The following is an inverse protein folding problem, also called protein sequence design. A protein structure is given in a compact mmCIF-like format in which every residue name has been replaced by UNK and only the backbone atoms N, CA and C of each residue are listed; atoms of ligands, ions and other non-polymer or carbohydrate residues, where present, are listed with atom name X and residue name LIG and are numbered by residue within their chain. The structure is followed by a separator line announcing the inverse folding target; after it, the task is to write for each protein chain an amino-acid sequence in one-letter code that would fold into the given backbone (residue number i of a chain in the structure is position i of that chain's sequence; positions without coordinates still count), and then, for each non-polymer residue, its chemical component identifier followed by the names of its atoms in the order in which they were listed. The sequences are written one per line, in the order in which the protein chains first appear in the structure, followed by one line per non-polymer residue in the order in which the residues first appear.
data_IF_296694556311
#
_entry.id   IF_296694556311
#
_cell.length_a   1.000
_cell.length_b   1.000
_cell.length_c   1.000
_cell.angle_alpha   90.00
_cell.angle_beta   90.00
_cell.angle_gamma   90.00
#
_symmetry.space_group_name_H-M   'P 1'
#
loop_
_entity.id
_entity.type
_entity.pdbx_description
1 polymer ?
#
# COMPACT_ATOMS: atom_id res chain seq x y z
N UNK A 1 -27.73 -4.23 -4.84
CA UNK A 1 -27.13 -4.66 -5.20
C UNK A 1 -26.25 -5.32 -4.22
N UNK A 2 -26.14 -6.21 -4.30
CA UNK A 2 -25.45 -7.38 -3.62
C UNK A 2 -23.68 -7.15 -3.29
N UNK A 3 -23.31 -6.57 -1.69
CA UNK A 3 -22.12 -6.44 -1.00
C UNK A 3 -21.56 -7.38 -0.30
N UNK A 4 -20.31 -7.91 -0.65
CA UNK A 4 -19.85 -9.28 0.32
C UNK A 4 -18.44 -8.92 0.55
N UNK A 5 -18.04 -9.06 1.95
CA UNK A 5 -16.89 -8.73 2.32
C UNK A 5 -16.14 -10.19 3.28
N UNK A 6 -14.73 -10.13 2.80
CA UNK A 6 -13.95 -11.27 2.87
C UNK A 6 -13.00 -10.60 4.58
N UNK A 7 -13.39 -11.55 5.20
CA UNK A 7 -12.92 -10.69 7.04
C UNK A 7 -11.61 -12.25 6.95
N UNK A 8 -10.54 -11.88 7.81
CA UNK A 8 -9.65 -12.75 8.27
C UNK A 8 -9.88 -13.01 9.71
N UNK A 9 -10.62 -13.87 10.57
CA UNK A 9 -10.59 -13.98 11.64
C UNK A 9 -9.81 -14.21 12.57
N UNK A 10 -8.58 -14.67 12.11
CA UNK A 10 -7.49 -15.14 13.04
C UNK A 10 -5.90 -13.78 12.75
N UNK A 11 -5.14 -14.21 12.76
CA UNK A 11 -3.95 -13.32 12.79
C UNK A 11 -3.33 -12.92 11.44
N UNK A 12 -4.06 -13.36 10.24
CA UNK A 12 -3.85 -13.58 8.83
C UNK A 12 -3.79 -14.70 7.92
N UNK A 13 -2.83 -14.85 6.95
CA UNK A 13 -2.63 -15.89 6.15
C UNK A 13 -3.79 -17.27 6.16
N UNK A 14 -4.76 -16.78 6.33
CA UNK A 14 -6.08 -17.51 6.11
C UNK A 14 -6.64 -17.63 4.59
N UNK A 15 -5.24 -17.73 3.86
CA UNK A 15 -5.72 -17.77 2.30
C UNK A 15 -7.10 -16.74 2.01
N UNK A 16 -7.28 -15.66 2.31
CA UNK A 16 -8.12 -14.87 2.12
C UNK A 16 -8.10 -14.29 0.47
N UNK A 17 -7.09 -14.26 -0.29
CA UNK A 17 -6.86 -13.85 -1.44
C UNK A 17 -7.26 -14.71 -2.33
N UNK A 18 -7.39 -16.40 -2.29
CA UNK A 18 -7.49 -17.22 -2.57
C UNK A 18 -9.55 -17.10 -2.71
N UNK A 19 -9.77 -17.00 -1.86
CA UNK A 19 -11.05 -16.91 -1.84
C UNK A 19 -11.87 -15.54 -2.54
N UNK A 20 -11.27 -14.17 -2.45
CA UNK A 20 -11.71 -13.32 -3.37
C UNK A 20 -10.87 -13.44 -4.40
N UNK A 21 -9.95 -14.28 -5.28
CA UNK A 21 -10.18 -14.41 -6.52
C UNK A 21 -11.63 -15.30 -6.91
N UNK A 22 -11.57 -16.23 -6.20
CA UNK A 22 -13.00 -17.40 -6.96
C UNK A 22 -13.83 -16.25 -7.25
N UNK A 23 -14.23 -15.69 -6.11
CA UNK A 23 -15.16 -14.62 -5.96
C UNK A 23 -15.23 -13.25 -6.73
N UNK A 24 -14.02 -13.36 -7.63
CA UNK A 24 -13.94 -12.18 -8.53
C UNK A 24 -14.40 -12.84 -10.07
N UNK A 25 -14.18 -13.41 -10.08
CA UNK A 25 -15.19 -14.13 -11.29
C UNK A 25 -16.29 -13.82 -11.41
N UNK A 26 -17.27 -13.27 -10.96
CA UNK A 26 -18.22 -12.82 -10.84
C UNK A 26 -18.82 -11.33 -10.28
N UNK A 27 -18.11 -10.31 -10.17
CA UNK A 27 -17.94 -9.44 -8.95
C UNK A 27 -17.47 -8.43 -10.12
N UNK A 28 -18.48 -7.23 -10.43
CA UNK A 28 -18.02 -5.84 -10.91
C UNK A 28 -16.94 -4.89 -10.73
N UNK A 29 -16.84 -5.18 -8.99
CA UNK A 29 -15.60 -4.69 -8.47
C UNK A 29 -15.08 -5.41 -7.15
N UNK A 30 -13.54 -5.56 -7.20
CA UNK A 30 -12.87 -5.82 -5.93
C UNK A 30 -12.18 -4.58 -5.32
N UNK A 31 -12.66 -4.53 -3.64
CA UNK A 31 -11.95 -3.30 -3.35
C UNK A 31 -11.31 -3.72 -2.63
N UNK A 32 -9.91 -3.06 -2.13
CA UNK A 32 -9.41 -3.09 -0.98
C UNK A 32 -9.84 -1.84 0.23
N UNK A 33 -9.69 -2.11 1.30
CA UNK A 33 -10.37 -1.04 2.37
C UNK A 33 -9.35 -0.63 3.30
N UNK A 34 -8.41 -1.46 3.41
CA UNK A 34 -7.18 -1.47 4.19
C UNK A 34 -5.83 -2.00 4.11
N UNK A 35 -4.72 -1.84 5.41
CA UNK A 35 -3.53 -2.05 5.17
C UNK A 35 -3.00 -1.31 3.46
N UNK A 36 -1.62 -1.96 3.45
CA UNK A 36 -1.15 -1.27 1.93
C UNK A 36 0.03 -2.52 1.73
N UNK A 37 1.05 -2.37 1.62
CA UNK A 37 2.16 -3.77 0.88
C UNK A 37 2.40 -4.69 1.79
N UNK A 38 2.17 -4.44 2.81
CA UNK A 38 1.87 -5.70 4.04
C UNK A 38 1.60 -7.36 3.47
N UNK A 39 0.08 -7.05 2.93
CA UNK A 39 -0.18 -7.92 2.62
C UNK A 39 -0.01 -8.63 1.36
N UNK A 40 -0.07 -9.88 0.99
CA UNK A 40 0.59 -10.44 -0.07
C UNK A 40 -0.89 -11.57 -0.48
N UNK A 41 -1.03 -11.98 -1.71
CA UNK A 41 -1.83 -12.62 -2.34
C UNK A 41 -0.81 -13.39 -3.52
N UNK A 42 -0.91 -14.68 -3.80
CA UNK A 42 -0.03 -15.55 -5.20
C UNK A 42 -1.08 -15.62 -5.70
N UNK A 43 -1.42 -15.54 -7.41
CA UNK A 43 -2.28 -15.84 -8.72
C UNK A 43 -1.66 -16.16 -9.34
N UNK A 44 -2.30 -17.54 -9.98
CA UNK A 44 -1.78 -17.66 -11.41
C UNK A 44 -2.33 -17.98 -12.77
N UNK A 45 -2.15 -17.29 -13.40
CA UNK A 45 -2.67 -17.78 -14.74
C UNK A 45 -2.36 -17.96 -15.73
N UNK A 46 -2.48 -19.30 -15.98
CA UNK A 46 -2.34 -20.65 -16.68
C UNK A 46 -0.89 -20.83 -16.06
N UNK A 47 0.43 -20.83 -16.73
CA UNK A 47 1.53 -20.93 -16.12
C UNK A 47 2.59 -20.62 -15.54
N UNK A 48 2.18 -19.21 -15.67
CA UNK A 48 2.33 -17.67 -14.79
C UNK A 48 2.00 -17.65 -13.70
N UNK A 49 2.99 -17.37 -12.63
CA UNK A 49 2.82 -17.03 -11.12
C UNK A 49 2.81 -15.68 -10.95
N UNK A 50 2.04 -14.98 -10.12
CA UNK A 50 2.51 -13.43 -9.65
C UNK A 50 2.15 -13.37 -8.13
N UNK A 51 2.53 -12.56 -7.05
CA UNK A 51 2.70 -12.09 -6.19
C UNK A 51 2.62 -10.72 -5.96
N UNK A 52 1.26 -10.27 -5.37
CA UNK A 52 0.58 -9.05 -5.27
C UNK A 52 0.96 -8.63 -3.64
N UNK A 53 0.99 -7.36 -2.94
CA UNK A 53 1.07 -7.20 -1.89
C UNK A 53 0.08 -6.01 -2.19
N UNK A 54 -0.24 -5.05 -3.34
CA UNK A 54 -1.16 -3.65 -3.32
C UNK A 54 -2.32 -4.24 -3.97
N UNK A 55 -1.91 -4.88 -5.37
CA UNK A 55 -3.51 -5.01 -6.29
C UNK A 55 -4.24 -6.32 -5.85
N UNK A 56 -5.39 -6.01 -5.98
CA UNK A 56 -6.63 -6.71 -5.81
C UNK A 56 -6.55 -7.78 -6.56
N UNK A 57 -7.06 -9.04 -6.05
CA UNK A 57 -6.59 -9.87 -7.01
C UNK A 57 -8.09 -9.93 -8.36
N UNK A 58 -9.42 -9.58 -8.40
CA UNK A 58 -9.33 -9.00 -9.42
C UNK A 58 -9.37 -7.80 -10.84
N UNK A 59 -8.19 -7.48 -10.06
CA UNK A 59 -7.32 -6.85 -11.41
C UNK A 59 -7.22 -7.87 -12.15
N UNK A 60 -6.53 -8.68 -12.61
CA UNK A 60 -6.42 -9.83 -13.63
C UNK A 60 -7.45 -10.10 -14.36
N UNK A 61 -9.07 -9.24 -14.04
CA UNK A 61 -10.07 -9.48 -15.22
C UNK A 61 -10.15 -8.24 -16.06
N UNK A 62 -10.37 -8.53 -17.06
CA UNK A 62 -10.89 -6.89 -18.02
C UNK A 62 -12.13 -6.93 -17.76
N UNK A 63 -13.02 -7.20 -17.03
CA UNK A 63 -14.52 -7.23 -16.98
C UNK A 63 -14.58 -6.41 -15.06
N UNK A 64 -13.50 -6.86 -14.59
CA UNK A 64 -14.10 -6.42 -12.90
C UNK A 64 -12.97 -5.44 -13.17
N UNK A 65 -13.75 -4.49 -12.01
CA UNK A 65 -12.98 -2.88 -11.80
C UNK A 65 -12.14 -3.45 -10.41
N UNK A 66 -10.90 -3.05 -10.01
CA UNK A 66 -10.45 -3.07 -8.97
C UNK A 66 -9.97 -1.54 -8.45
N UNK A 67 -9.97 -1.36 -6.61
CA UNK A 67 -9.73 0.25 -6.28
C UNK A 67 -9.13 -0.18 -5.07
N UNK A 68 -7.99 0.51 -4.68
CA UNK A 68 -7.67 0.79 -4.00
C UNK A 68 -8.32 1.89 -3.06
N UNK A 69 -8.78 1.33 -1.97
CA UNK A 69 -9.71 2.27 -1.46
C UNK A 69 -9.08 3.35 -0.23
N UNK A 70 -9.85 4.52 0.61
CA UNK A 70 -8.90 5.67 1.35
C UNK A 70 -8.27 5.11 2.59
N UNK A 71 -8.70 3.87 2.54
CA UNK A 71 -8.99 3.05 4.01
C UNK A 71 -7.34 2.88 4.24
N UNK A 72 -6.55 2.49 2.56
CA UNK A 72 -4.88 2.41 2.66
C UNK A 72 -3.74 3.01 2.56
N UNK A 73 -3.09 2.54 2.92
CA UNK A 73 -1.60 3.42 2.89
C UNK A 73 -0.84 2.74 1.81
N UNK A 74 -0.52 3.36 0.42
CA UNK A 74 0.17 2.89 -0.96
C UNK A 74 1.31 3.43 -0.91
N UNK A 75 2.13 2.47 -1.26
CA UNK A 75 3.86 2.74 -1.32
C UNK A 75 4.19 2.87 -2.85
N UNK A 76 4.11 3.85 -3.37
CA UNK A 76 4.13 4.06 -5.14
C UNK A 76 5.27 3.31 -5.29
N UNK A 77 6.49 2.95 -4.89
CA UNK A 77 7.67 2.23 -5.93
C UNK A 77 6.85 0.76 -5.75
N UNK A 78 6.35 0.17 -4.87
CA UNK A 78 5.78 -1.02 -4.74
C UNK A 78 4.51 -1.23 -5.44
N UNK A 79 4.10 0.03 -5.56
CA UNK A 79 2.87 -0.02 -6.73
C UNK A 79 3.33 -0.06 -7.75
N UNK A 80 4.53 0.40 -8.10
CA UNK A 80 5.09 1.05 -9.71
C UNK A 80 5.79 -0.91 -9.77
N UNK A 81 6.40 -1.13 -9.71
CA UNK A 81 7.12 -2.26 -9.43
C UNK A 81 5.99 -3.53 -9.55
N UNK A 82 4.72 -3.70 -9.15
CA UNK A 82 3.91 -4.46 -9.73
C UNK A 82 2.61 -4.27 -10.92
N UNK A 83 2.74 -3.36 -10.96
CA UNK A 83 2.45 -2.40 -12.23
C UNK A 83 3.20 -2.92 -13.32
N UNK A 84 4.27 -3.01 -13.61
CA UNK A 84 5.79 -3.20 -13.93
C UNK A 84 5.64 -5.22 -14.84
N UNK A 85 5.34 -5.79 -13.97
CA UNK A 85 5.30 -7.20 -13.48
C UNK A 85 4.36 -7.50 -14.73
N UNK A 86 3.35 -6.91 -14.37
CA UNK A 86 1.93 -7.50 -15.03
C UNK A 86 1.73 -6.33 -16.70
N UNK A 87 3.04 -5.65 -17.04
CA UNK A 87 2.73 -4.83 -17.88
C UNK A 87 2.39 -5.44 -19.35
N UNK A 88 2.41 -6.54 -19.41
CA UNK A 88 2.53 -7.37 -20.81
C UNK A 88 1.05 -8.32 -20.74
N UNK A 89 0.62 -8.01 -19.89
CA UNK A 89 -0.84 -8.36 -19.39
C UNK A 89 -2.15 -7.18 -19.47
N UNK A 90 -1.62 -6.16 -20.23
CA UNK A 90 -2.20 -5.00 -20.48
C UNK A 90 -3.84 -5.14 -20.96
N UNK A 91 -3.89 -5.65 -21.94
CA UNK A 91 -5.46 -5.99 -22.20
C UNK A 91 -5.64 -7.26 -21.86
N UNK A 92 -5.73 -7.78 -21.17
CA UNK A 92 -6.24 -8.75 -20.13
C UNK A 92 -6.64 -8.57 -19.03
N UNK A 93 -6.28 -7.41 -18.19
CA UNK A 93 -6.52 -6.73 -16.64
C UNK A 93 -7.37 -5.40 -16.97
N UNK A 94 -8.40 -5.35 -15.76
CA UNK A 94 -9.26 -4.64 -15.18
C UNK A 94 -8.89 -3.08 -15.45
N UNK A 95 -9.76 -2.38 -14.76
CA UNK A 95 -9.46 -0.93 -14.55
C UNK A 95 -9.28 -0.80 -13.63
N UNK A 96 -7.94 0.12 -13.00
CA UNK A 96 -7.55 0.32 -11.89
C UNK A 96 -8.08 1.72 -11.25
N UNK A 97 -8.44 1.68 -9.50
CA UNK A 97 -8.92 2.55 -9.35
C UNK A 97 -7.89 3.43 -7.81
N UNK A 98 -7.51 4.18 -8.06
CA UNK A 98 -6.82 4.67 -6.63
C UNK A 98 -7.25 5.50 -5.75
N UNK A 99 -8.09 5.53 -4.64
CA UNK A 99 -8.40 6.31 -4.10
C UNK A 99 -7.63 8.05 -3.60
N UNK A 100 -7.97 8.94 -4.21
CA UNK A 100 -6.91 10.58 -3.68
C UNK A 100 -7.08 10.68 -2.42
N UNK A 101 -7.92 9.60 -1.10
CA UNK A 101 -8.02 10.16 -0.17
C UNK A 101 -6.99 8.80 0.82
N UNK A 102 -6.12 7.89 -0.03
CA UNK A 102 -5.02 6.83 0.30
C UNK A 102 -4.43 7.49 0.89
N UNK A 103 -3.77 7.11 1.85
CA UNK A 103 -1.87 7.83 2.02
C UNK A 103 -0.83 7.11 1.42
N UNK A 104 -0.01 7.71 1.22
CA UNK A 104 1.42 7.82 0.43
C UNK A 104 2.70 7.06 1.94
N UNK A 105 2.77 5.89 1.51
CA UNK A 105 4.31 5.63 2.20
C UNK A 105 5.31 5.89 1.78
N UNK A 106 6.15 6.84 2.40
CA UNK A 106 7.21 7.84 2.16
C UNK A 106 8.39 7.25 2.50
N UNK A 107 9.52 7.57 2.05
CA UNK A 107 10.63 6.75 2.51
C UNK A 107 11.01 6.99 4.17
N UNK A 108 11.12 8.15 4.80
CA UNK A 108 10.77 8.23 6.23
C UNK A 108 9.71 7.18 7.07
N UNK A 109 8.80 6.82 6.35
CA UNK A 109 7.99 5.85 7.21
C UNK A 109 8.75 4.62 7.15
N UNK A 110 9.41 3.97 6.57
CA UNK A 110 10.42 2.79 6.46
C UNK A 110 11.51 2.86 7.52
N UNK A 111 12.40 4.26 7.54
CA UNK A 111 13.30 4.95 8.14
C UNK A 111 13.00 4.34 9.88
N UNK A 112 11.74 5.03 9.61
CA UNK A 112 11.12 4.96 11.74
C UNK A 112 10.43 3.49 11.59
N UNK A 113 9.94 2.93 10.71
CA UNK A 113 9.41 1.50 11.16
C UNK A 113 10.46 0.58 11.48
N UNK A 114 11.95 0.30 10.81
CA UNK A 114 12.76 -0.52 10.97
C UNK A 114 13.77 0.70 12.29
N UNK A 115 13.62 1.68 12.56
CA UNK A 115 14.61 2.07 13.62
C UNK A 115 13.22 2.04 15.03
N UNK A 116 12.54 1.65 15.34
CA UNK A 116 11.29 1.77 15.96
C UNK A 116 11.75 0.51 16.52
N UNK A 117 11.83 -0.94 15.51
CA UNK A 117 11.80 -2.13 15.74
C UNK A 117 13.36 -2.23 16.29
N UNK A 118 14.26 -1.83 16.26
CA UNK A 118 15.40 -2.32 16.63
C UNK A 118 15.34 -1.92 17.94
N UNK A 119 15.08 -0.36 18.49
CA UNK A 119 14.92 -0.28 19.83
C UNK A 119 13.87 -0.49 20.49
N UNK A 120 12.84 -1.46 20.09
CA UNK A 120 12.02 -1.92 21.07
C UNK A 120 12.67 -3.10 21.98
N UNK A 121 12.09 -3.15 23.08
CA UNK A 121 12.78 -3.68 23.73
C UNK A 121 12.32 -5.41 24.05
N UNK A 122 10.70 -5.32 23.45
CA UNK A 122 10.09 -6.22 22.90
C UNK A 122 9.56 -6.03 21.42
N UNK A 123 10.50 -6.74 20.57
CA UNK A 123 10.01 -6.48 18.48
C UNK A 123 8.24 -6.81 18.90
N UNK A 124 7.35 -6.14 17.80
CA UNK A 124 6.67 -6.63 16.95
C UNK A 124 6.89 -7.84 15.99
N UNK A 125 7.87 -7.69 15.09
CA UNK A 125 7.95 -8.81 13.77
C UNK A 125 7.17 -7.65 13.36
N UNK A 126 7.09 -6.60 12.73
CA UNK A 126 6.56 -5.27 11.58
C UNK A 126 7.47 -6.11 10.67
N UNK A 127 6.42 -5.54 9.18
CA UNK A 127 6.88 -6.04 7.99
C UNK A 127 8.26 -4.96 7.29
N UNK A 128 8.98 -3.88 8.28
CA UNK A 128 9.28 -2.96 7.92
C UNK A 128 9.19 -2.32 6.43
N UNK A 129 8.26 -1.78 6.35
CA UNK A 129 7.36 -1.36 4.98
C UNK A 129 6.70 0.17 5.10
N UNK A 130 6.94 0.49 6.61
CA UNK A 130 6.48 2.23 7.21
C UNK A 130 5.30 1.83 7.13
N UNK A 131 4.35 0.81 7.16
CA UNK A 131 2.45 0.64 7.39
C UNK A 131 2.37 1.61 9.02
N UNK A 132 2.94 1.41 9.65
CA UNK A 132 2.52 1.65 11.17
C UNK A 132 2.49 3.30 11.26
N UNK A 133 4.01 3.54 11.04
CA UNK A 133 4.46 5.20 10.51
C UNK A 133 3.12 5.97 9.78
N UNK A 134 3.16 5.15 8.76
CA UNK A 134 2.08 5.96 7.52
C UNK A 134 1.15 6.11 8.17
N UNK A 135 -0.01 5.59 8.95
CA UNK A 135 -0.71 5.30 9.98
C UNK A 135 -1.17 6.37 10.61
N UNK A 136 -0.02 6.28 11.26
CA UNK A 136 0.45 7.64 12.17
C UNK A 136 0.49 8.76 12.06
N UNK A 137 1.10 9.25 10.99
CA UNK A 137 0.81 10.76 10.35
C UNK A 137 -0.80 10.85 9.22
N UNK A 138 -1.33 9.91 9.10
CA UNK A 138 -2.77 9.74 9.11
C UNK A 138 -3.63 10.47 10.44
N UNK A 139 -3.42 9.64 11.47
CA UNK A 139 -3.99 9.56 12.42
C UNK A 139 -3.56 11.48 13.08
N UNK A 140 -2.46 11.74 13.03
CA UNK A 140 -1.78 13.16 12.93
C UNK A 140 -2.35 13.89 12.09
N UNK A 141 -3.21 13.69 10.97
CA UNK A 141 -3.03 15.00 9.87
C UNK A 141 -2.33 15.94 9.55
N UNK A 142 -0.79 14.97 9.27
CA UNK A 142 0.34 15.37 8.78
C UNK A 142 0.66 14.27 7.73
N UNK A 143 -0.03 13.25 6.99
CA UNK A 143 0.82 12.48 6.41
C UNK A 143 0.29 13.17 4.65
N UNK A 144 0.62 12.26 4.10
CA UNK A 144 1.00 12.90 2.18
C UNK A 144 -0.42 12.10 2.06
N UNK A 145 -1.60 12.47 1.22
CA UNK A 145 -2.29 11.50 0.21
C UNK A 145 -2.31 11.23 -0.75
N UNK A 146 -2.65 10.05 -1.71
CA UNK A 146 -2.17 10.33 -3.01
C UNK A 146 -2.60 11.38 -3.73
N UNK A 147 -3.61 11.84 -3.56
CA UNK A 147 -4.24 13.51 -3.97
C UNK A 147 -3.16 14.05 -4.21
N UNK A 148 -2.22 14.84 -3.06
CA UNK A 148 -1.39 15.62 -2.75
C UNK A 148 0.09 15.08 -3.81
N UNK A 149 -0.13 13.52 -3.67
CA UNK A 149 0.99 13.23 -4.27
C UNK A 149 1.15 13.30 -5.92
N UNK A 150 0.51 13.12 -6.60
CA UNK A 150 0.01 13.01 -7.87
C UNK A 150 -0.13 14.51 -8.61
N UNK A 151 -0.19 15.48 -7.69
CA UNK A 151 0.05 16.70 -8.22
C UNK A 151 1.23 17.36 -7.63
N UNK A 152 2.60 17.68 -8.55
CA UNK A 152 4.12 18.13 -8.44
C UNK A 152 4.01 19.13 -7.49
N UNK A 153 3.35 20.26 -7.55
CA UNK A 153 3.27 21.26 -6.77
C UNK A 153 2.87 21.14 -5.46
N UNK A 154 1.76 20.59 -5.18
CA UNK A 154 1.27 20.22 -3.20
C UNK A 154 2.08 19.17 -2.94
N UNK A 155 2.76 18.36 -3.69
CA UNK A 155 3.22 17.35 -3.20
C UNK A 155 4.97 17.78 -2.70
N UNK A 156 5.38 18.73 -3.20
CA UNK A 156 6.55 19.31 -3.14
C UNK A 156 6.39 20.29 -1.81
N UNK A 157 5.41 21.27 -1.41
CA UNK A 157 4.67 22.30 -0.74
C UNK A 157 4.57 20.72 0.45
N UNK A 158 3.95 19.96 0.23
CA UNK A 158 3.81 18.72 1.60
C UNK A 158 5.24 18.18 1.80
N UNK A 159 6.33 17.92 1.33
CA UNK A 159 7.48 17.34 1.96
C UNK A 159 7.82 18.52 2.22
N UNK A 160 8.50 19.55 1.86
CA UNK A 160 8.96 20.80 2.38
C UNK A 160 8.37 21.27 3.56
N UNK A 161 6.95 20.66 4.20
CA UNK A 161 6.34 21.14 5.43
C UNK A 161 6.48 20.27 6.18
N UNK A 162 6.67 18.77 5.86
CA UNK A 162 7.17 17.40 6.40
C UNK A 162 8.29 17.14 6.84
N UNK A 163 9.42 17.02 5.32
CA UNK A 163 10.29 16.54 6.01
C UNK A 163 11.49 16.89 6.86
N UNK A 164 11.02 18.11 7.12
CA UNK A 164 12.38 18.78 8.35
C UNK A 164 12.06 18.39 9.61
N UNK A 165 10.51 18.49 10.02
CA UNK A 165 10.82 17.95 10.98
C UNK A 165 10.71 16.29 11.21
N UNK A 166 10.23 15.67 10.28
CA UNK A 166 10.54 13.74 10.21
C UNK A 166 12.13 13.92 10.59
N UNK A 167 13.48 14.59 9.86
CA UNK A 167 14.71 14.53 9.63
C UNK A 167 14.98 15.00 11.19
N UNK A 168 14.73 15.95 11.41
CA UNK A 168 14.84 16.33 13.39
C UNK A 168 14.94 15.43 14.22
N UNK A 169 13.56 14.34 13.72
CA UNK A 169 13.39 13.56 14.64
C UNK A 169 14.33 12.23 14.25
N UNK A 170 14.70 11.82 13.32
CA UNK A 170 15.80 10.95 12.68
C UNK A 170 17.03 11.25 13.17
N UNK A 171 17.36 12.08 12.68
CA UNK A 171 18.74 12.63 13.35
C UNK A 171 18.83 12.65 15.20
N UNK A 172 18.06 13.15 15.97
CA UNK A 172 17.52 12.50 17.40
C UNK A 172 18.02 11.37 17.91
N UNK A 173 17.12 10.52 16.37
CA UNK A 173 17.40 9.08 16.60
C UNK A 173 18.98 8.49 16.14
N UNK A 174 20.13 9.05 15.66
CA UNK A 174 21.13 8.99 15.35
C UNK A 174 20.98 8.77 14.00
N UNK A 175 19.76 8.36 13.20
CA UNK A 175 19.98 8.04 11.60
C UNK A 175 20.28 9.17 10.72
N UNK A 176 20.77 8.85 9.21
CA UNK A 176 20.75 9.99 8.55
C UNK A 176 19.59 10.55 8.09
N UNK A 177 20.05 11.78 7.66
CA UNK A 177 18.26 12.33 7.44
C UNK A 177 18.51 12.19 5.71
N UNK A 178 16.74 12.23 5.85
CA UNK A 178 16.35 11.79 4.15
C UNK A 178 16.72 13.21 3.09
N UNK A 179 17.38 12.82 1.86
CA UNK A 179 17.31 13.99 0.89
C UNK A 179 16.26 14.36 0.15
N UNK A 180 15.93 15.54 -0.34
CA UNK A 180 15.06 15.71 -2.06
C UNK A 180 16.09 15.80 -2.38
N UNK A 181 15.98 14.83 -3.69
CA UNK A 181 16.83 14.98 -5.09
C UNK A 181 15.89 15.73 -5.98
#
# INVERSE_FOLDING_TARGET
MPTLIVVGALWGDEAKGKLVDVLAENADYTIRFSGGNNAGHTVRIGEKTFRFHLLPTGFLRASCTAVLGGGMVVCPKSFVEEIEEISGLADEVGRLIVSGSAHVVMPWHRAFDCLEEERRARQIGTTQKGIGPAYEDKAGRRGIRVYDFVDPERFRQRVEEILPIKNAVLEAFGSEPILVE
#
